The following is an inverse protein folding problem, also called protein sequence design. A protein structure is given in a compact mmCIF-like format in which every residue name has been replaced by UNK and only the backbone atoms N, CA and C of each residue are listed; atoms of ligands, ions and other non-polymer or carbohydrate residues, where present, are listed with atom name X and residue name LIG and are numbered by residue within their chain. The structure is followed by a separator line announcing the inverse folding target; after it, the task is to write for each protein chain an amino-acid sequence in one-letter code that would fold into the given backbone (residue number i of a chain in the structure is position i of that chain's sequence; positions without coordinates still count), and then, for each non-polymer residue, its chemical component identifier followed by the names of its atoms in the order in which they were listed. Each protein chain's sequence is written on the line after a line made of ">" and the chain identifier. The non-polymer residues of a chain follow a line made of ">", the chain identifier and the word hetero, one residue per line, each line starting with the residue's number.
data_IF_576349009138
#
_entry.id   IF_576349009138
#
_cell.length_a   1.000
_cell.length_b   1.000
_cell.length_c   1.000
_cell.angle_alpha   90.00
_cell.angle_beta   90.00
_cell.angle_gamma   90.00
#
_symmetry.space_group_name_H-M   'P 1'
#
loop_
_entity.id
_entity.type
_entity.pdbx_description
1 polymer ?
#
# COMPACT_ATOMS: atom_id res chain seq x y z
N UNK A 1 6.84 9.83 9.00
CA UNK A 1 7.34 9.99 7.77
C UNK A 1 6.40 9.89 6.60
N UNK A 2 7.00 10.85 6.12
CA UNK A 2 6.36 11.39 4.47
C UNK A 2 6.16 10.16 3.27
N UNK A 3 5.55 9.27 3.42
CA UNK A 3 6.21 8.26 2.02
C UNK A 3 5.79 8.92 0.84
N UNK A 4 6.71 8.76 0.17
CA UNK A 4 6.91 9.62 -1.34
C UNK A 4 6.06 9.05 -2.11
N UNK A 5 5.49 9.58 -3.21
CA UNK A 5 4.76 9.01 -4.83
C UNK A 5 6.16 8.58 -5.36
N UNK A 6 7.73 8.94 -5.35
CA UNK A 6 8.62 8.29 -6.04
C UNK A 6 9.04 6.88 -5.41
N UNK A 7 8.49 6.73 -4.08
CA UNK A 7 9.19 5.71 -3.69
C UNK A 7 8.25 4.85 -3.74
N UNK A 8 6.70 4.64 -3.77
CA UNK A 8 5.93 3.81 -4.52
C UNK A 8 6.00 3.59 -5.83
N UNK A 9 6.58 4.52 -6.56
CA UNK A 9 6.61 3.81 -8.03
C UNK A 9 7.84 2.90 -7.99
N UNK A 10 8.82 3.32 -7.41
CA UNK A 10 10.04 2.08 -7.07
C UNK A 10 9.80 0.64 -6.89
N UNK A 11 8.78 0.77 -5.52
CA UNK A 11 8.23 -0.64 -4.99
C UNK A 11 7.37 -0.81 -6.41
N UNK A 12 6.41 -0.38 -6.38
CA UNK A 12 5.56 -1.05 -7.71
C UNK A 12 6.90 -1.46 -9.10
N UNK A 13 8.03 -0.64 -9.35
CA UNK A 13 9.11 -1.19 -10.62
C UNK A 13 9.64 -2.92 -10.36
N UNK A 14 9.68 -2.93 -8.69
CA UNK A 14 10.59 -3.90 -7.95
C UNK A 14 9.55 -4.93 -8.31
N UNK A 15 8.03 -5.11 -8.33
CA UNK A 15 7.13 -5.72 -8.22
C UNK A 15 7.10 -6.09 -9.68
N UNK A 16 6.77 -5.43 -10.08
CA UNK A 16 6.89 -5.91 -12.04
C UNK A 16 8.44 -6.83 -12.90
N UNK A 17 9.37 -6.64 -11.80
CA UNK A 17 10.31 -7.00 -12.57
C UNK A 17 11.02 -8.68 -11.37
N UNK A 18 9.99 -8.86 -10.66
CA UNK A 18 10.17 -10.21 -9.83
C UNK A 18 11.67 -9.93 -8.86
N UNK A 19 11.73 -8.64 -8.31
CA UNK A 19 13.23 -8.03 -7.20
C UNK A 19 12.51 -8.18 -6.27
N UNK A 20 13.71 -8.66 -5.00
CA UNK A 20 12.87 -8.59 -3.77
C UNK A 20 13.60 -7.15 -3.04
N UNK A 21 14.69 -7.09 -3.78
CA UNK A 21 15.38 -5.80 -3.42
C UNK A 21 15.08 -4.45 -3.67
N UNK A 22 14.90 -3.26 -2.67
CA UNK A 22 14.32 -2.34 -3.28
C UNK A 22 15.16 -1.38 -2.53
N UNK A 23 15.96 -0.18 -2.94
CA UNK A 23 16.50 0.77 -2.33
C UNK A 23 15.92 1.92 -2.29
N UNK A 24 15.73 2.75 -1.60
CA UNK A 24 14.88 4.20 -1.09
C UNK A 24 15.96 5.32 -0.90
N UNK A 25 16.62 5.95 -1.89
CA UNK A 25 17.54 7.15 -1.31
C UNK A 25 18.67 6.19 -0.74
N UNK A 26 19.33 6.86 0.73
CA UNK A 26 20.25 5.95 1.40
C UNK A 26 19.96 4.55 1.95
N UNK A 27 18.58 4.11 1.69
CA UNK A 27 18.16 2.94 2.31
C UNK A 27 17.77 1.70 1.26
N UNK A 28 18.46 0.74 1.40
CA UNK A 28 18.41 -0.91 1.01
C UNK A 28 17.56 -1.62 1.91
N UNK A 29 16.46 -2.07 1.26
CA UNK A 29 15.53 -3.08 2.13
C UNK A 29 15.34 -3.80 0.86
N UNK A 30 15.81 -4.82 1.74
CA UNK A 30 15.24 -6.39 1.39
C UNK A 30 14.36 -7.14 1.53
N UNK A 31 12.99 -7.30 1.17
CA UNK A 31 11.60 -8.35 1.23
C UNK A 31 11.79 -9.61 0.84
N UNK A 32 11.69 -10.97 1.89
CA UNK A 32 11.84 -12.13 2.15
C UNK A 32 11.03 -12.94 0.93
N UNK A 33 9.86 -12.15 0.85
CA UNK A 33 9.01 -12.61 -0.42
C UNK A 33 8.06 -11.51 -1.26
N UNK A 34 7.57 -11.62 -2.32
CA UNK A 34 6.55 -10.72 -3.05
C UNK A 34 6.09 -10.39 -2.28
N UNK A 35 5.25 -11.51 -1.32
CA UNK A 35 3.98 -11.25 -0.76
C UNK A 35 4.41 -9.87 0.49
N UNK A 36 5.81 -10.02 1.01
CA UNK A 36 5.74 -8.65 1.83
C UNK A 36 5.41 -7.72 1.17
N UNK A 37 6.54 -7.75 0.25
CA UNK A 37 6.66 -6.84 -1.38
C UNK A 37 5.43 -6.10 -1.10
N UNK A 38 4.24 -6.16 -1.72
CA UNK A 38 3.06 -6.43 -1.85
C UNK A 38 2.36 -5.89 -0.60
N UNK A 39 2.58 -6.22 0.69
CA UNK A 39 2.01 -6.01 1.67
C UNK A 39 2.42 -4.71 2.19
N UNK A 40 3.92 -4.05 1.93
CA UNK A 40 4.57 -3.08 2.09
C UNK A 40 4.07 -2.03 1.10
N UNK A 41 3.69 -1.94 -0.29
CA UNK A 41 2.78 -1.09 -0.95
C UNK A 41 1.81 -0.64 -0.77
N UNK A 42 0.99 -1.96 -0.25
CA UNK A 42 -0.83 -1.17 0.54
C UNK A 42 -0.34 -0.66 1.63
N UNK A 43 0.63 -0.72 2.39
CA UNK A 43 0.62 -0.24 3.76
C UNK A 43 1.13 1.53 3.44
N UNK A 44 1.75 1.44 2.09
CA UNK A 44 2.65 2.93 1.85
C UNK A 44 1.38 3.97 1.16
N UNK A 45 0.38 3.27 0.13
CA UNK A 45 -0.37 3.28 -0.45
C UNK A 45 -1.33 3.92 0.52
N UNK A 46 -2.13 2.80 1.69
CA UNK A 46 -2.53 3.35 2.94
C UNK A 46 -2.14 5.15 3.40
N UNK A 47 -0.97 4.80 3.65
CA UNK A 47 0.02 6.14 4.39
C UNK A 47 -0.18 7.33 3.56
N UNK A 48 -0.12 7.24 2.22
CA UNK A 48 -0.22 8.23 1.44
C UNK A 48 -1.53 8.88 1.41
N UNK A 49 -3.03 7.95 1.13
CA UNK A 49 -4.03 8.27 0.87
C UNK A 49 -4.83 9.16 2.06
N UNK A 50 -3.72 8.56 3.79
CA UNK A 50 -4.22 9.06 4.65
C UNK A 50 -3.95 10.19 5.03
N UNK A 51 -2.61 11.21 4.74
CA UNK A 51 -1.89 11.73 4.35
C UNK A 51 -2.33 12.88 3.45
N UNK A 52 -2.66 12.68 2.39
CA UNK A 52 -4.01 13.31 1.18
C UNK A 52 -5.33 13.52 2.03
N UNK A 53 -5.82 13.34 3.26
CA UNK A 53 -6.83 13.55 3.48
C UNK A 53 -7.86 12.77 2.84
N UNK A 54 -7.71 11.81 1.84
CA UNK A 54 -8.77 11.04 1.55
C UNK A 54 -9.25 9.87 2.20
N UNK A 55 -10.43 10.55 3.51
CA UNK A 55 -11.34 9.28 4.36
C UNK A 55 -11.51 7.78 3.85
N UNK A 56 -11.10 7.22 4.15
CA UNK A 56 -11.20 5.95 4.12
C UNK A 56 -13.04 5.78 4.02
N UNK A 57 -13.56 5.90 2.49
CA UNK A 57 -15.30 5.86 2.93
C UNK A 57 -15.70 4.20 3.72
N UNK A 58 -16.15 4.55 4.78
CA UNK A 58 -16.74 3.51 5.64
C UNK A 58 -18.37 3.26 5.09
N UNK A 59 -18.28 2.12 4.52
CA UNK A 59 -19.73 1.16 3.90
C UNK A 59 -19.83 0.58 5.25
N UNK A 60 -21.63 1.12 5.71
CA UNK A 60 -22.17 0.07 6.49
C UNK A 60 -23.33 -0.29 6.08
N UNK A 61 -23.57 -1.33 5.34
CA UNK A 61 -24.83 -2.19 5.49
C UNK A 61 -25.33 -3.38 6.20
N UNK A 62 -26.33 -2.14 6.06
CA UNK A 62 -27.67 -2.45 7.21
C UNK A 62 -28.62 -3.85 6.24
N UNK A 63 -28.35 -4.70 6.27
CA UNK A 63 -29.53 -6.09 5.68
C UNK A 63 -30.51 -6.56 6.95
N UNK A 64 -32.11 -5.50 6.57
CA UNK A 64 -33.03 -6.30 7.38
C UNK A 64 -34.12 -6.75 6.85
N UNK A 65 -34.40 -8.17 7.67
CA UNK A 65 -34.78 -9.13 6.90
C UNK A 65 -36.83 -8.95 8.00
N UNK A 66 -37.10 -7.71 7.66
CA UNK A 66 -39.27 -7.63 7.55
C UNK A 66 -39.33 -6.89 6.32
N UNK A 67 -40.64 -8.10 5.89
CA UNK A 67 -40.92 -7.50 5.23
C UNK A 67 -41.36 -9.31 4.16
N UNK A 68 -42.50 -9.72 4.84
CA UNK A 68 -42.78 -11.02 4.52
C UNK A 68 -44.25 -11.01 5.11
#
# INVERSE_FOLDING_TARGET
>A
MTYTNTQLRTLRKALATGERRVSFGDKTVEYRSIDELQAAIRTVESEIARSRGTPAKRQIRVTTAKGF
#
